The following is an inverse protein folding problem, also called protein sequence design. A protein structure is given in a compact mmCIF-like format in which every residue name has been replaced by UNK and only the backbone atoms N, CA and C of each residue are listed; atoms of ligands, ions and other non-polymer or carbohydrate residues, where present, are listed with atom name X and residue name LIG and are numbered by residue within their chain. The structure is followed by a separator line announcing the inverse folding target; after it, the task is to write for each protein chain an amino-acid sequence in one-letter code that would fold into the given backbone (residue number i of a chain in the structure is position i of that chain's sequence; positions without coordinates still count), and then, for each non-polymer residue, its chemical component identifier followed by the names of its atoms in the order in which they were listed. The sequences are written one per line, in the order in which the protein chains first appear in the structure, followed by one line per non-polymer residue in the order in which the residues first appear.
data_IF_812947571160
#
_entry.id   IF_812947571160
#
_cell.length_a   1.000
_cell.length_b   1.000
_cell.length_c   1.000
_cell.angle_alpha   90.00
_cell.angle_beta   90.00
_cell.angle_gamma   90.00
#
_symmetry.space_group_name_H-M   'P 1'
#
loop_
_entity.id
_entity.type
_entity.pdbx_description
1 polymer ?
#
# COMPACT_ATOMS: atom_id res chain seq x y z
N UNK A 1 -13.52 5.41 3.18
CA UNK A 1 -12.33 5.49 3.02
C UNK A 1 -11.70 5.37 1.93
N UNK A 2 -10.83 5.86 0.64
CA UNK A 2 -10.76 5.15 -0.55
C UNK A 2 -9.10 4.97 -0.64
N UNK A 3 -8.69 3.86 -0.50
CA UNK A 3 -7.43 3.23 -0.76
C UNK A 3 -6.74 3.21 -1.83
N UNK A 4 -5.08 4.10 -1.21
CA UNK A 4 -3.89 4.19 -2.21
C UNK A 4 -3.84 2.91 -3.46
N UNK A 5 -3.68 3.17 -4.52
CA UNK A 5 -3.28 3.05 -6.08
C UNK A 5 -1.73 3.03 -5.65
N UNK A 6 -1.12 1.92 -5.79
CA UNK A 6 0.70 2.51 -6.06
C UNK A 6 0.95 3.12 -7.28
N UNK A 7 0.15 2.60 -8.51
CA UNK A 7 0.54 3.50 -9.66
C UNK A 7 -0.59 4.25 -9.93
N UNK A 8 -1.06 5.37 -8.79
CA UNK A 8 -2.03 5.70 -8.82
C UNK A 8 -1.97 7.15 -10.13
N UNK A 9 -3.25 7.00 -11.16
CA UNK A 9 -2.91 8.26 -12.08
C UNK A 9 -4.31 9.38 -11.93
N UNK A 10 -4.92 8.86 -10.94
CA UNK A 10 -5.97 10.04 -10.72
C UNK A 10 -5.15 11.21 -9.26
N UNK A 11 -5.75 11.93 -8.66
CA UNK A 11 -5.58 12.87 -7.73
C UNK A 11 -5.95 12.08 -6.71
N UNK A 12 -4.92 11.79 -5.36
CA UNK A 12 -5.68 11.34 -3.86
C UNK A 12 -4.48 11.82 -3.08
N UNK A 13 -5.71 12.08 -2.12
CA UNK A 13 -6.13 12.95 -0.96
C UNK A 13 -5.30 12.04 0.43
N UNK A 14 -3.68 11.64 0.62
CA UNK A 14 -3.42 10.91 2.04
C UNK A 14 -4.00 11.37 3.20
N UNK A 15 -4.61 11.56 3.54
CA UNK A 15 -5.76 12.08 4.73
C UNK A 15 -5.82 11.09 6.47
N UNK A 16 -5.58 9.65 6.00
CA UNK A 16 -5.67 8.67 6.79
C UNK A 16 -4.45 7.88 6.59
N UNK A 17 -3.40 7.45 7.69
CA UNK A 17 -3.04 6.35 7.67
C UNK A 17 -3.06 5.57 8.57
N UNK A 18 -2.91 4.33 8.36
CA UNK A 18 -2.83 2.80 9.54
C UNK A 18 -1.26 2.53 9.46
N UNK A 19 -0.63 2.16 10.44
CA UNK A 19 0.78 1.67 10.58
C UNK A 19 0.16 0.40 10.64
N UNK A 20 1.45 -0.51 10.43
CA UNK A 20 1.06 -2.24 10.55
C UNK A 20 2.53 -2.29 10.64
N UNK A 21 2.61 -4.06 11.80
CA UNK A 21 3.92 -4.58 11.68
C UNK A 21 4.30 -5.12 10.28
N UNK A 22 5.56 -5.63 9.98
CA UNK A 22 6.12 -6.71 9.40
C UNK A 22 5.73 -8.06 8.91
N UNK A 23 4.70 -8.61 10.28
CA UNK A 23 3.55 -9.46 10.00
C UNK A 23 2.66 -9.37 8.90
N UNK A 24 2.01 -8.53 9.24
CA UNK A 24 0.99 -7.68 8.43
C UNK A 24 1.68 -7.56 6.43
N UNK A 25 2.73 -7.46 6.76
CA UNK A 25 2.86 -6.58 5.41
C UNK A 25 3.61 -8.49 4.26
N UNK A 26 3.85 -8.94 5.12
CA UNK A 26 4.25 -10.84 4.30
C UNK A 26 3.28 -11.12 4.16
N UNK A 27 2.29 -10.79 5.50
CA UNK A 27 0.83 -11.76 4.87
C UNK A 27 0.53 -11.25 3.44
N UNK A 28 0.07 -9.55 4.05
CA UNK A 28 0.08 -8.93 2.35
C UNK A 28 0.59 -9.64 1.11
N UNK A 29 2.06 -9.63 1.18
CA UNK A 29 2.56 -9.97 0.03
C UNK A 29 2.50 -11.82 -0.25
N UNK A 30 2.18 -12.49 0.65
CA UNK A 30 1.55 -13.75 0.41
C UNK A 30 0.24 -14.17 -0.38
N UNK A 31 -0.48 -12.97 -0.32
CA UNK A 31 -1.77 -12.72 -1.15
C UNK A 31 -1.78 -12.59 -2.43
N UNK A 32 -0.35 -12.06 -2.65
CA UNK A 32 -0.39 -11.47 -4.45
C UNK A 32 0.13 -12.82 -4.75
N UNK A 33 0.16 -13.86 -3.97
CA UNK A 33 0.59 -14.95 -4.95
C UNK A 33 -0.91 -15.52 -5.60
N UNK A 34 -2.26 -15.82 -4.72
CA UNK A 34 -3.01 -15.88 -5.75
C UNK A 34 -3.54 -15.33 -6.77
N UNK A 35 -2.82 -13.63 -7.23
CA UNK A 35 -3.02 -13.02 -8.35
C UNK A 35 -2.63 -13.48 -9.69
N UNK A 36 -2.72 -14.68 -9.81
CA UNK A 36 -1.90 -15.02 -11.04
C UNK A 36 -1.43 -14.33 -12.14
N UNK A 37 -2.42 -13.68 -12.72
CA UNK A 37 -3.14 -12.63 -13.99
C UNK A 37 -2.05 -11.63 -14.05
N UNK A 38 -1.83 -10.84 -12.54
CA UNK A 38 -1.42 -9.94 -12.47
C UNK A 38 -0.08 -9.83 -12.13
N UNK A 39 0.55 -11.06 -11.78
CA UNK A 39 2.17 -11.25 -11.47
C UNK A 39 3.11 -10.89 -12.57
N UNK A 40 2.36 -11.32 -13.85
CA UNK A 40 3.71 -10.84 -15.20
C UNK A 40 3.29 -9.42 -15.25
N UNK A 41 2.82 -8.16 -14.15
CA UNK A 41 2.57 -6.66 -14.55
C UNK A 41 3.49 -6.09 -14.10
N UNK A 42 4.67 -5.25 -14.77
CA UNK A 42 5.65 -4.53 -13.90
C UNK A 42 5.17 -4.11 -12.49
N UNK A 43 4.17 -3.17 -12.47
CA UNK A 43 3.67 -2.38 -11.15
C UNK A 43 3.06 -3.55 -10.18
N UNK A 44 2.68 -4.48 -10.43
CA UNK A 44 2.34 -5.66 -9.12
C UNK A 44 3.58 -6.40 -8.66
N UNK A 45 4.89 -5.53 -8.74
CA UNK A 45 6.05 -5.70 -8.07
C UNK A 45 5.63 -6.03 -6.50
N UNK A 46 6.39 -6.91 -5.84
CA UNK A 46 6.45 -7.30 -4.17
C UNK A 46 7.22 -5.83 -3.45
N UNK A 47 8.63 -5.60 -4.05
CA UNK A 47 8.99 -4.58 -3.73
C UNK A 47 8.42 -3.11 -3.75
N UNK A 48 7.87 -2.83 -4.97
CA UNK A 48 7.33 -1.66 -4.85
C UNK A 48 6.16 -1.25 -4.19
N UNK A 49 5.36 -2.26 -3.65
CA UNK A 49 4.07 -2.25 -2.61
C UNK A 49 5.25 -2.29 -1.44
N UNK A 50 6.06 -2.96 -0.89
CA UNK A 50 6.88 -2.62 0.61
C UNK A 50 7.71 -1.65 0.58
N UNK A 51 8.01 -0.76 -0.98
CA UNK A 51 8.90 0.72 -0.69
C UNK A 51 7.51 1.55 -0.49
N UNK A 52 5.94 1.36 -1.19
CA UNK A 52 4.79 2.12 -0.65
C UNK A 52 4.70 2.86 0.60
N UNK A 53 4.59 1.33 1.47
CA UNK A 53 4.22 1.17 2.35
C UNK A 53 5.24 1.74 3.56
N UNK A 54 6.09 1.57 3.55
CA UNK A 54 7.79 2.25 4.25
C UNK A 54 7.62 3.56 3.82
N UNK A 55 7.22 4.22 2.75
CA UNK A 55 7.49 5.73 2.73
C UNK A 55 5.80 6.16 3.04
N UNK A 56 4.97 5.18 3.55
CA UNK A 56 3.48 6.01 4.38
C UNK A 56 3.97 5.66 5.45
N UNK A 57 4.77 4.48 5.86
CA UNK A 57 5.07 4.54 7.73
C UNK A 57 6.29 5.41 7.89
N UNK A 58 6.82 6.00 6.97
CA UNK A 58 7.92 7.29 7.26
C UNK A 58 6.85 8.66 8.07
N UNK A 59 5.90 8.88 6.63
CA UNK A 59 5.19 9.82 7.26
C UNK A 59 4.42 9.98 8.48
N UNK A 60 4.34 9.35 9.22
CA UNK A 60 4.02 8.97 10.37
C UNK A 60 4.98 8.65 11.13
N UNK A 61 6.07 8.13 11.43
CA UNK A 61 7.16 7.90 12.32
C UNK A 61 6.98 6.14 12.25
N UNK A 62 6.70 5.38 11.77
CA UNK A 62 6.40 3.63 11.40
C UNK A 62 7.33 3.26 10.49
N UNK A 63 7.06 1.46 10.45
CA UNK A 63 8.06 1.31 9.55
C UNK A 63 7.14 1.22 8.45
N UNK A 64 5.76 0.62 8.65
CA UNK A 64 5.01 0.68 7.24
C UNK A 64 3.53 0.77 7.95
N UNK A 65 2.91 1.92 6.95
CA UNK A 65 1.31 2.05 6.88
C UNK A 65 0.86 1.92 5.36
N UNK A 66 -0.25 1.97 5.14
CA UNK A 66 -1.41 2.02 4.43
C UNK A 66 -1.98 3.45 4.64
N UNK A 67 -2.12 3.65 2.82
CA UNK A 67 -2.45 5.45 3.17
C UNK A 67 -4.20 5.23 2.57
N UNK A 68 -5.04 5.90 2.97
CA UNK A 68 -5.99 6.23 2.85
C UNK A 68 -7.20 7.57 2.61
N UNK A 69 -7.73 7.75 1.73
CA UNK A 69 -8.21 9.13 1.37
C UNK A 69 -9.87 9.19 2.24
N UNK A 70 -9.57 10.14 3.24
CA UNK A 70 -11.47 10.55 3.73
C UNK A 70 -12.59 10.93 2.91
N UNK A 71 -13.23 10.31 2.05
CA UNK A 71 -14.33 10.38 1.06
C UNK A 71 -15.48 11.39 1.96
N UNK A 72 -15.65 11.11 3.00
CA UNK A 72 -16.72 11.83 4.02
C UNK A 72 -16.08 12.35 5.19
N UNK A 73 -16.02 13.50 5.08
CA UNK A 73 -15.13 14.58 6.34
C UNK A 73 -16.49 15.09 7.16
#
# INVERSE_FOLDING_TARGET
FGYELVLNTFSFNSAVFCGFEEKHMNAKLMAFNCLKTQMSRIHFSRDLFESNARVRGAQMGADYAEAFEAIRV
#
